data_IF_950674616775
#
_entry.id   IF_950674616775
#
_cell.length_a   1.000
_cell.length_b   1.000
_cell.length_c   1.000
_cell.angle_alpha   90.00
_cell.angle_beta   90.00
_cell.angle_gamma   90.00
#
_symmetry.space_group_name_H-M   'P 1'
#
loop_
_entity.id
_entity.type
_entity.pdbx_description
1 polymer ?
#
# COMPACT_ATOMS: atom_id res chain seq x y z
N UNK A 1 10.76 13.23 0.02
CA UNK A 1 9.96 11.66 -0.10
C UNK A 1 8.63 12.17 -0.99
N UNK A 2 8.70 11.59 -2.33
CA UNK A 2 7.41 11.18 -3.08
C UNK A 2 6.54 10.05 -2.92
N UNK A 3 5.62 10.49 -3.03
CA UNK A 3 4.29 9.02 -3.33
C UNK A 3 3.78 9.28 -4.30
N UNK A 4 3.53 8.73 -4.82
CA UNK A 4 3.10 8.44 -6.73
C UNK A 4 1.82 7.50 -6.35
N UNK A 5 0.77 7.52 -6.55
CA UNK A 5 -0.56 6.71 -6.39
C UNK A 5 -1.24 6.21 -8.02
N UNK A 6 -1.02 5.39 -7.43
CA UNK A 6 -1.97 4.13 -8.75
C UNK A 6 -2.98 3.35 -8.74
N UNK A 7 -3.83 3.70 -9.48
CA UNK A 7 -4.96 2.73 -9.15
C UNK A 7 -6.22 3.52 -8.12
N UNK A 8 -6.04 4.60 -7.85
CA UNK A 8 -6.83 5.44 -6.99
C UNK A 8 -8.03 5.51 -7.07
N UNK A 9 -8.67 5.35 -8.44
CA UNK A 9 -10.13 4.72 -8.39
C UNK A 9 -10.59 3.61 -7.69
N UNK A 10 -10.06 2.43 -7.51
CA UNK A 10 -10.28 1.15 -6.75
C UNK A 10 -10.43 1.82 -5.09
N UNK A 11 -9.21 2.87 -4.93
CA UNK A 11 -9.34 3.41 -3.65
C UNK A 11 -10.25 4.16 -2.67
N UNK A 12 -10.79 5.11 -4.19
CA UNK A 12 -11.95 5.72 -4.01
C UNK A 12 -13.47 5.06 -4.16
N UNK A 13 -13.76 3.72 -4.57
CA UNK A 13 -15.14 3.10 -4.40
C UNK A 13 -15.61 3.26 -3.23
N UNK A 14 -16.79 3.79 -3.10
CA UNK A 14 -17.83 4.02 -2.29
C UNK A 14 -17.99 2.35 -1.85
N UNK A 15 -17.59 1.83 -0.87
CA UNK A 15 -17.69 0.53 -0.87
C UNK A 15 -17.16 -0.10 -0.01
N UNK A 16 -17.74 -0.67 1.60
CA UNK A 16 -16.92 -1.31 2.16
C UNK A 16 -15.60 -2.37 1.52
N UNK A 17 -14.62 -2.66 1.80
CA UNK A 17 -13.59 -3.73 0.94
C UNK A 17 -12.64 -3.88 2.45
N UNK A 18 -11.69 -4.88 2.27
CA UNK A 18 -10.70 -5.43 3.27
C UNK A 18 -9.69 -4.62 2.29
N UNK A 19 -8.49 -3.70 2.84
CA UNK A 19 -7.53 -3.62 2.09
C UNK A 19 -6.22 -4.12 2.69
N UNK A 20 -5.38 -4.59 1.61
CA UNK A 20 -4.40 -5.89 2.00
C UNK A 20 -3.11 -5.23 1.85
N UNK A 21 -1.95 -4.64 2.38
CA UNK A 21 -0.85 -3.80 2.27
C UNK A 21 0.36 -4.61 2.45
N UNK A 22 1.42 -4.75 1.54
CA UNK A 22 2.86 -5.20 2.25
C UNK A 22 3.27 -4.10 2.72
N UNK A 23 4.27 -4.85 4.24
CA UNK A 23 4.77 -4.04 5.23
C UNK A 23 6.27 -3.80 5.35
N UNK A 24 6.84 -2.81 5.10
CA UNK A 24 8.18 -2.56 4.96
C UNK A 24 8.88 -1.94 6.20
N UNK A 25 7.54 -1.09 6.54
CA UNK A 25 8.41 0.01 7.53
C UNK A 25 7.17 0.62 8.41
N UNK A 26 7.51 1.70 9.15
CA UNK A 26 6.83 2.42 9.60
C UNK A 26 6.26 3.74 8.54
N UNK A 27 7.32 3.90 7.70
CA UNK A 27 6.81 4.41 6.46
C UNK A 27 5.63 4.24 5.94
N UNK A 28 5.45 2.86 5.96
CA UNK A 28 3.65 2.73 5.34
C UNK A 28 2.58 3.34 5.72
N UNK A 29 3.03 3.56 6.91
CA UNK A 29 2.03 4.26 7.51
C UNK A 29 1.83 6.22 7.29
N UNK A 30 2.92 6.63 7.47
CA UNK A 30 2.98 7.66 6.61
C UNK A 30 2.41 7.99 4.93
N UNK A 31 2.82 6.67 4.45
CA UNK A 31 2.11 7.23 3.03
C UNK A 31 0.94 7.25 2.85
N UNK A 32 0.56 5.81 3.46
CA UNK A 32 -0.92 5.80 4.15
C UNK A 32 -2.13 7.01 4.28
N UNK A 33 -1.60 8.01 5.03
CA UNK A 33 -1.77 9.29 5.65
C UNK A 33 -1.65 10.29 4.73
N UNK A 34 -0.53 10.14 3.76
CA UNK A 34 -0.52 10.84 2.37
C UNK A 34 -1.69 11.08 1.11
N UNK A 35 -1.90 9.64 1.14
CA UNK A 35 -3.18 9.15 0.41
C UNK A 35 -4.26 8.32 1.04
N UNK A 36 -4.49 9.49 2.46
CA UNK A 36 -5.69 9.17 3.05
C UNK A 36 -7.00 9.55 2.25
N UNK A 37 -7.02 11.08 1.46
CA UNK A 37 -7.73 11.45 1.21
C UNK A 37 -8.79 10.90 0.10
N UNK A 38 -8.03 10.03 -0.68
CA UNK A 38 -8.48 8.76 -1.57
C UNK A 38 -8.82 7.61 -0.87
N UNK A 39 -8.97 7.49 0.24
CA UNK A 39 -9.79 5.77 0.65
C UNK A 39 -11.25 6.77 1.59
N UNK A 40 -11.60 7.76 1.36
CA UNK A 40 -12.46 8.20 2.61
C UNK A 40 -12.63 7.75 3.46
N UNK A 41 -13.31 6.59 3.92
CA UNK A 41 -13.40 6.39 5.54
C UNK A 41 -12.58 5.19 4.86
N UNK A 42 -11.71 4.55 6.11
CA UNK A 42 -10.58 4.26 6.06
C UNK A 42 -10.58 4.05 7.19
N UNK A 43 -10.68 2.67 8.26
CA UNK A 43 -9.75 2.27 9.53
C UNK A 43 -8.55 0.97 8.92
N UNK A 44 -7.61 1.16 10.68
CA UNK A 44 -6.78 0.09 10.99
C UNK A 44 -6.72 -0.54 11.71
N UNK A 45 -6.42 -1.63 11.42
CA UNK A 45 -6.27 -2.26 12.61
C UNK A 45 -5.16 -3.00 13.43
N UNK A 46 -5.26 -1.90 14.69
CA UNK A 46 -3.61 -1.64 15.61
C UNK A 46 -3.46 -2.73 16.54
N UNK A 47 -2.17 -2.92 16.90
CA UNK A 47 -1.81 -3.65 17.78
C UNK A 47 -2.41 -3.33 19.10
N UNK A 48 -2.93 -3.65 19.87
CA UNK A 48 -3.28 -3.23 21.48
C UNK A 48 -2.76 -2.38 22.04
N UNK A 49 -1.06 -2.73 22.56
CA UNK A 49 0.16 -1.90 22.68
C UNK A 49 0.41 -0.53 22.32
N UNK A 50 0.02 -0.13 21.17
CA UNK A 50 -0.63 1.18 20.29
C UNK A 50 -1.10 2.09 21.42
N UNK A 51 -2.23 1.51 21.68
CA UNK A 51 -3.20 2.25 22.78
C UNK A 51 -2.78 3.32 23.31
N UNK A 52 -1.68 2.51 23.84
CA UNK A 52 -0.09 3.43 25.34
C UNK A 52 0.37 4.46 25.17
N UNK A 53 0.77 4.43 23.82
CA UNK A 53 1.83 5.42 23.24
C UNK A 53 1.13 6.55 22.98
N UNK A 54 1.64 7.72 23.95
CA UNK A 54 0.88 9.10 24.26
C UNK A 54 1.66 9.57 23.52
N UNK A 55 0.90 10.72 22.69
CA UNK A 55 -0.14 10.86 22.23
C UNK A 55 -0.95 10.08 21.28
N UNK A 56 -0.20 9.34 20.71
CA UNK A 56 -0.57 8.99 19.21
C UNK A 56 -1.98 8.08 19.21
N UNK A 57 -2.14 7.09 20.82
CA UNK A 57 -2.69 6.10 20.63
C UNK A 57 -3.73 6.72 21.25
N UNK A 58 -4.26 7.50 21.91
CA UNK A 58 -5.43 8.47 22.05
C UNK A 58 -5.90 9.04 20.64
N UNK A 59 -5.05 9.45 20.09
CA UNK A 59 -5.64 10.13 18.93
C UNK A 59 -6.20 9.07 17.23
N UNK A 60 -5.53 8.03 17.65
CA UNK A 60 -5.87 6.95 17.00
C UNK A 60 -6.93 6.27 17.07
N UNK A 61 -7.41 6.26 18.78
CA UNK A 61 -8.39 5.66 19.03
C UNK A 61 -9.80 6.69 18.80
N UNK A 62 -9.89 8.04 18.72
CA UNK A 62 -10.93 8.43 18.55
C UNK A 62 -10.90 8.76 16.99
N UNK A 63 -9.46 8.68 16.14
CA UNK A 63 -9.85 8.39 14.24
C UNK A 63 -10.54 7.16 14.08
N UNK A 64 -10.90 6.23 15.15
CA UNK A 64 -12.05 5.32 14.81
C UNK A 64 -11.14 3.91 14.67
N UNK A 65 -9.80 3.43 14.66
CA UNK A 65 -8.81 2.71 14.69
C UNK A 65 -9.03 1.59 15.86
N UNK A 66 -9.14 0.57 15.18
CA UNK A 66 -9.46 -0.80 15.83
C UNK A 66 -8.06 -1.58 16.45
N UNK A 67 -8.07 -1.67 17.87
CA UNK A 67 -7.30 -1.98 18.75
C UNK A 67 -7.49 -3.48 18.93
N UNK A 68 -6.56 -4.51 18.47
CA UNK A 68 -6.39 -6.12 18.85
C UNK A 68 -5.57 -6.56 19.45
N UNK A 69 -5.27 -7.37 20.82
CA UNK A 69 -4.62 -8.27 21.30
C UNK A 69 -4.22 -9.22 20.15
N UNK A 70 -3.22 -9.26 19.29
CA UNK A 70 -2.65 -10.15 18.85
C UNK A 70 -1.65 -11.61 19.20
N UNK A 71 -1.97 -11.47 20.32
CA UNK A 71 -1.76 -12.49 21.12
C UNK A 71 -2.86 -13.58 21.50
N UNK A 72 -3.63 -13.00 21.72
CA UNK A 72 -5.14 -14.07 21.50
C UNK A 72 -5.58 -14.23 20.46
N UNK A 73 -5.03 -15.56 19.57
CA UNK A 73 -5.73 -15.36 17.99
C UNK A 73 -7.46 -14.92 18.31
N UNK A 74 -7.89 -16.42 19.03
CA UNK A 74 -9.64 -15.97 18.84
C UNK A 74 -10.07 -14.83 19.40
N UNK A 75 -9.48 -13.87 20.52
CA UNK A 75 -10.03 -12.61 20.18
C UNK A 75 -9.87 -11.39 19.57
N UNK A 76 -8.74 -11.82 18.60
CA UNK A 76 -8.55 -10.79 18.05
C UNK A 76 -9.42 -10.75 16.76
N UNK A 77 -9.80 -12.83 16.25
CA UNK A 77 -10.71 -12.75 15.16
C UNK A 77 -12.38 -12.31 15.77
N UNK A 78 -12.51 -12.37 17.31
CA UNK A 78 -14.11 -12.21 17.46
C UNK A 78 -14.16 -10.74 17.63
N UNK A 79 -13.24 -9.63 17.84
CA UNK A 79 -12.80 -8.30 17.89
C UNK A 79 -13.17 -7.67 16.13
N UNK A 80 -12.32 -8.95 15.38
CA UNK A 80 -12.17 -8.08 13.96
C UNK A 80 -13.81 -8.86 13.17
N UNK A 81 -14.30 -9.33 13.80
CA UNK A 81 -15.66 -9.89 13.17
C UNK A 81 -16.64 -9.07 13.78
N UNK A 82 -16.99 -8.42 14.82
CA UNK A 82 -17.37 -7.95 15.41
C UNK A 82 -17.41 -6.13 15.21
N UNK A 83 -16.42 -5.90 14.92
CA UNK A 83 -16.08 -4.58 14.16
C UNK A 83 -16.70 -4.53 12.35
N UNK A 84 -16.20 -6.18 12.01
CA UNK A 84 -17.20 -5.92 10.48
C UNK A 84 -18.61 -5.46 9.64
N UNK A 85 -19.41 -5.50 10.72
CA UNK A 85 -20.65 -4.95 10.72
C UNK A 85 -20.76 -3.47 10.55
N UNK A 86 -19.98 -3.30 11.37
CA UNK A 86 -19.90 -1.58 11.76
C UNK A 86 -18.90 -1.27 10.57
N UNK A 87 -18.32 -2.01 10.01
CA UNK A 87 -17.00 -1.18 8.11
C UNK A 87 -18.68 -1.93 7.38
N UNK A 88 -19.26 -2.70 7.28
CA UNK A 88 -20.00 -2.88 6.33
C UNK A 88 -21.12 -1.85 6.39
N UNK A 89 -21.97 -1.19 7.67
CA UNK A 89 -23.11 -0.24 7.89
C UNK A 89 -22.72 1.40 7.40
N UNK A 90 -21.10 1.14 7.49
CA UNK A 90 -20.52 2.56 7.33
C UNK A 90 -20.00 2.67 6.07
N UNK A 91 -20.15 1.67 5.64
CA UNK A 91 -19.13 1.48 4.15
C UNK A 91 -18.10 2.02 4.06
N UNK A 92 -16.94 1.64 5.19
CA UNK A 92 -15.89 1.84 5.94
C UNK A 92 -14.84 0.80 5.07
N UNK A 93 -13.76 0.94 4.67
CA UNK A 93 -12.78 0.05 4.80
C UNK A 93 -11.93 -0.16 5.64
N UNK A 94 -11.11 -1.28 5.19
CA UNK A 94 -10.52 -2.25 6.46
C UNK A 94 -9.06 -2.27 6.07
N UNK A 95 -8.24 -1.18 6.52
CA UNK A 95 -6.40 -1.91 5.92
C UNK A 95 -5.95 -2.50 7.41
N UNK A 96 -5.26 -3.54 6.49
CA UNK A 96 -4.52 -4.61 7.29
C UNK A 96 -3.25 -4.90 6.37
N UNK A 97 -2.26 -5.16 7.25
CA UNK A 97 -0.76 -5.56 7.18
C UNK A 97 -1.02 -7.14 7.19
N UNK A 98 -1.12 -7.90 6.37
CA UNK A 98 -1.68 -9.27 6.74
C UNK A 98 -0.03 -10.43 6.81
N UNK A 99 1.24 -9.51 5.99
CA UNK A 99 2.62 -10.33 7.22
C UNK A 99 2.50 -10.25 8.33
N UNK A 100 1.25 -9.10 9.21
CA UNK A 100 1.73 -8.85 10.74
C UNK A 100 3.00 -8.79 11.76
N UNK A 101 3.89 -8.35 10.68
CA UNK A 101 5.39 -7.67 11.08
C UNK A 101 5.78 -7.39 9.84
N UNK A 102 7.20 -5.98 10.64
CA UNK A 102 7.50 -5.42 9.40
C UNK A 102 8.69 -5.86 8.65
N UNK A 103 9.49 -5.54 7.60
CA UNK A 103 10.48 -6.94 7.47
C UNK A 103 11.02 -5.95 5.86
N UNK A 104 12.49 -5.42 5.86
CA UNK A 104 12.88 -4.66 4.90
C UNK A 104 13.64 -5.44 4.57
N UNK A 105 12.97 -6.77 3.44
CA UNK A 105 14.05 -7.89 3.18
C UNK A 105 13.74 -7.67 1.52
N UNK A 106 12.96 -6.54 1.02
CA UNK A 106 12.88 -6.31 -0.64
C UNK A 106 12.02 -7.74 -1.05
N UNK A 107 11.09 -8.31 -0.82
CA UNK A 107 10.37 -9.49 -0.85
C UNK A 107 9.21 -9.08 0.21
N UNK A 108 7.89 -9.62 -0.32
CA UNK A 108 6.67 -9.91 0.42
C UNK A 108 6.70 -11.05 1.14
N UNK A 109 6.07 -11.47 2.15
CA UNK A 109 6.17 -12.52 3.37
C UNK A 109 4.91 -13.12 2.97
N UNK A 110 5.12 -14.18 4.01
CA UNK A 110 3.78 -14.79 3.79
C UNK A 110 2.18 -14.67 4.22
N UNK A 111 1.36 -14.46 3.85
CA UNK A 111 0.38 -13.49 4.99
C UNK A 111 -0.60 -14.19 5.76
N UNK A 112 -0.70 -13.69 6.89
CA UNK A 112 -1.74 -14.64 7.82
C UNK A 112 -3.37 -14.38 7.58
N UNK A 113 -3.79 -15.38 8.07
CA UNK A 113 -5.40 -15.52 7.45
C UNK A 113 -6.56 -14.65 8.00
N UNK A 114 -6.18 -13.96 9.05
CA UNK A 114 -7.22 -13.39 9.45
C UNK A 114 -7.81 -12.18 8.74
N UNK A 115 -7.00 -11.20 8.09
CA UNK A 115 -7.65 -10.68 7.00
C UNK A 115 -8.82 -11.08 5.95
N UNK A 116 -8.65 -12.23 5.54
CA UNK A 116 -9.26 -12.94 4.63
C UNK A 116 -10.12 -13.81 5.12
N UNK A 117 -10.15 -14.12 6.25
CA UNK A 117 -11.57 -14.77 7.03
C UNK A 117 -12.15 -13.59 7.44
N UNK A 118 -12.18 -12.32 7.64
CA UNK A 118 -12.77 -11.24 7.88
C UNK A 118 -13.86 -10.72 6.29
N UNK A 119 -12.56 -11.18 5.56
CA UNK A 119 -13.33 -10.92 3.85
C UNK A 119 -14.86 -11.66 3.91
N UNK A 120 -13.86 -12.93 3.47
CA UNK A 120 -14.48 -14.03 3.45
C UNK A 120 -16.25 -13.60 3.95
N UNK A 121 -16.15 -13.79 5.25
CA UNK A 121 -17.60 -13.85 6.51
C UNK A 121 -18.24 -12.97 6.07
N UNK A 122 -17.68 -11.86 5.22
CA UNK A 122 -18.61 -10.38 5.77
C UNK A 122 -18.75 -10.56 4.44
N UNK A 123 -18.31 -11.16 3.27
CA UNK A 123 -18.37 -10.72 1.85
C UNK A 123 -18.11 -9.94 0.73
N UNK A 124 -16.57 -9.11 1.76
CA UNK A 124 -16.33 -8.02 1.20
C UNK A 124 -14.95 -8.33 0.37
N UNK A 125 -14.93 -7.39 -0.93
CA UNK A 125 -14.00 -7.90 -1.51
C UNK A 125 -12.51 -7.18 -1.00
N UNK A 126 -11.75 -7.95 -1.18
CA UNK A 126 -9.70 -7.73 -0.93
C UNK A 126 -9.66 -6.87 -2.04
N UNK A 127 -8.74 -5.71 -1.59
CA UNK A 127 -8.33 -4.67 -2.07
C UNK A 127 -6.60 -4.84 -2.05
N UNK A 128 -5.92 -5.04 -3.29
CA UNK A 128 -4.37 -5.27 -2.89
C UNK A 128 -4.03 -4.00 -3.35
N UNK A 129 -2.67 -3.69 -1.86
CA UNK A 129 -2.05 -2.11 -2.34
C UNK A 129 -0.72 -2.60 -1.69
N UNK A 130 0.25 -1.86 -2.80
CA UNK A 130 1.52 -2.30 -3.24
C UNK A 130 2.46 -1.37 -3.02
N UNK A 131 2.93 -1.29 -2.00
CA UNK A 131 4.03 -0.73 -1.75
C UNK A 131 5.59 -0.76 -2.71
N UNK A 132 6.11 0.14 -3.76
CA UNK A 132 7.32 -0.46 -4.03
C UNK A 132 8.26 -0.44 -2.68
N UNK A 133 9.63 -1.12 -3.27
CA UNK A 133 10.75 -1.31 -2.25
C UNK A 133 11.03 -0.15 -1.93
N UNK A 134 11.52 0.42 -0.24
CA UNK A 134 12.17 1.32 -0.21
C UNK A 134 13.53 1.12 -0.15
N UNK A 135 14.21 0.14 -0.10
CA UNK A 135 15.84 -0.08 -0.32
C UNK A 135 16.71 1.06 -1.28
N UNK A 136 16.14 1.69 -2.06
CA UNK A 136 17.02 2.38 -2.98
C UNK A 136 17.48 4.07 -1.70
N UNK A 137 16.32 3.69 -0.74
CA UNK A 137 16.71 5.20 -0.48
C UNK A 137 16.78 4.92 1.51
N UNK A 138 16.24 4.11 2.23
CA UNK A 138 16.48 3.36 3.45
C UNK A 138 17.39 2.52 3.80
N UNK A 139 18.04 2.84 4.42
CA UNK A 139 19.12 2.05 5.31
C UNK A 139 18.88 2.27 6.35
N UNK A 140 18.04 1.12 7.31
CA UNK A 140 18.06 0.85 8.40
C UNK A 140 19.17 0.29 9.25
N UNK A 141 20.45 -0.52 8.65
CA UNK A 141 21.41 -0.64 9.22
C UNK A 141 22.22 0.84 9.61
N UNK A 142 22.20 1.37 8.28
CA UNK A 142 23.15 3.06 8.79
C UNK A 142 22.65 4.04 9.22
N UNK A 143 21.23 3.71 9.90
CA UNK A 143 20.19 4.92 10.15
C UNK A 143 19.93 6.29 9.42
N UNK A 144 20.25 5.78 7.88
CA UNK A 144 20.27 6.54 6.96
C UNK A 144 19.08 6.71 6.27
N UNK A 145 18.23 7.95 6.06
CA UNK A 145 17.32 7.73 4.84
C UNK A 145 17.68 9.04 3.76
N UNK A 146 17.64 8.58 2.68
CA UNK A 146 17.68 9.71 1.63
C UNK A 146 16.66 9.94 1.01
N UNK A 147 16.16 11.03 -0.35
CA UNK A 147 15.26 11.55 -0.96
C UNK A 147 14.30 10.24 -1.41
N UNK A 148 13.79 9.76 -1.18
CA UNK A 148 13.40 8.93 -1.85
C UNK A 148 11.69 8.66 -2.80
N UNK A 149 11.73 7.88 -3.55
CA UNK A 149 10.35 8.01 -4.88
C UNK A 149 9.78 6.73 -4.14
N UNK A 150 8.18 6.57 -3.88
CA UNK A 150 7.82 5.65 -3.55
C UNK A 150 6.72 5.31 -4.24
N UNK A 151 6.27 3.48 -5.33
CA UNK A 151 4.85 3.95 -5.95
C UNK A 151 3.55 3.15 -5.06
N UNK A 152 2.53 3.72 -4.85
CA UNK A 152 1.72 2.75 -4.32
C UNK A 152 0.49 2.25 -5.39
N UNK A 153 0.34 1.35 -6.10
CA UNK A 153 -0.12 0.75 -6.49
C UNK A 153 -1.24 -0.12 -5.94
N UNK A 154 -2.71 0.19 -5.93
CA UNK A 154 -3.41 -0.38 -5.63
C UNK A 154 -3.91 -1.29 -7.15
N UNK A 155 -4.07 -2.87 -6.70
CA UNK A 155 -4.68 -3.21 -7.67
C UNK A 155 -6.58 -3.60 -7.86
N UNK A 156 -7.07 -3.97 -8.88
CA UNK A 156 -8.17 -4.31 -9.28
C UNK A 156 -8.65 -5.15 -7.97
N UNK A 157 -10.13 -4.93 -7.34
CA UNK A 157 -10.62 -5.71 -6.10
C UNK A 157 -10.64 -7.07 -6.50
N UNK A 158 -10.31 -7.99 -5.50
CA UNK A 158 -10.74 -9.59 -5.60
C UNK A 158 -11.63 -9.74 -5.11
N UNK A 159 -12.91 -9.65 -5.53
CA UNK A 159 -14.34 -10.49 -4.91
C UNK A 159 -13.94 -11.45 -4.10
N UNK A 160 -14.82 -11.41 -3.03
CA UNK A 160 -14.89 -13.08 -2.08
C UNK A 160 -16.06 -13.68 -2.36
N UNK A 161 -17.48 -12.84 -2.85
CA UNK A 161 -18.77 -13.68 -3.25
C UNK A 161 -19.01 -14.65 -3.83
N UNK A 162 -19.45 -15.59 -2.72
CA UNK A 162 -19.39 -16.91 -2.96
C UNK A 162 -18.48 -17.71 -2.79
N UNK A 163 -17.24 -17.17 -2.23
CA UNK A 163 -16.31 -18.08 -1.44
C UNK A 163 -16.62 -18.55 -0.08
N UNK A 164 -16.37 -18.93 0.23
CA UNK A 164 -16.11 -20.12 1.55
C UNK A 164 -14.80 -20.48 2.60
N UNK A 165 -15.01 -21.17 3.44
CA UNK A 165 -13.54 -20.31 4.70
C UNK A 165 -12.54 -21.54 4.09
N UNK A 166 -12.87 -22.65 3.06
CA UNK A 166 -11.92 -23.30 2.33
C UNK A 166 -11.19 -22.67 1.12
N UNK A 167 -12.07 -22.01 0.68
CA UNK A 167 -11.54 -21.38 -0.31
C UNK A 167 -10.14 -20.25 0.08
N UNK A 168 -10.05 -19.82 1.37
CA UNK A 168 -9.16 -18.89 1.60
C UNK A 168 -7.87 -19.17 1.70
N UNK A 169 -6.93 -20.40 1.54
CA UNK A 169 -5.63 -20.56 1.28
C UNK A 169 -5.77 -20.19 -0.29
N UNK A 170 -6.25 -20.35 -1.14
CA UNK A 170 -6.13 -20.08 -2.54
C UNK A 170 -6.25 -18.50 -2.96
N UNK A 171 -7.30 -18.26 -2.05
CA UNK A 171 -7.27 -16.55 -2.19
C UNK A 171 -6.56 -15.34 -1.53
N UNK A 172 -5.60 -16.32 -0.46
CA UNK A 172 -4.59 -15.79 0.20
C UNK A 172 -3.23 -15.89 -1.03
N UNK A 173 -3.23 -16.78 -1.90
CA UNK A 173 -2.35 -17.08 -2.80
C UNK A 173 -2.18 -16.33 -3.74
N UNK A 174 -3.37 -16.55 -3.94
CA UNK A 174 -3.53 -15.59 -5.61
C UNK A 174 -3.57 -13.71 -5.46
N UNK A 175 -3.90 -13.40 -3.98
CA UNK A 175 -3.49 -11.99 -3.58
C UNK A 175 -2.48 -11.90 -3.45
N UNK A 176 -1.83 -12.77 -2.71
CA UNK A 176 0.05 -12.56 -2.47
C UNK A 176 1.21 -12.44 -3.62
N UNK A 177 0.47 -13.64 -4.69
CA UNK A 177 0.95 -13.32 -6.13
C UNK A 177 1.04 -12.09 -6.75
N UNK A 178 -0.40 -12.11 -7.17
CA UNK A 178 -0.46 -10.18 -7.68
C UNK A 178 0.16 -9.07 -7.12
N UNK A 179 0.12 -9.57 -5.63
CA UNK A 179 0.71 -8.16 -5.38
C UNK A 179 2.86 -8.49 -5.33
N UNK A 180 2.95 -9.83 -5.58
CA UNK A 180 4.20 -9.97 -5.55
C UNK A 180 4.85 -9.27 -6.71
N UNK A 181 4.26 -9.85 -8.03
CA UNK A 181 4.56 -9.46 -9.03
C UNK A 181 4.27 -7.65 -9.64
N UNK A 182 3.68 -7.05 -8.89
CA UNK A 182 3.34 -5.98 -8.83
C UNK A 182 4.72 -4.67 -7.93
N UNK A 183 4.84 -5.81 -7.31
CA UNK A 183 6.18 -4.96 -5.58
C UNK A 183 7.41 -5.27 -6.76
N UNK A 184 7.51 -6.36 -7.43
CA UNK A 184 8.95 -6.60 -8.36
C UNK A 184 8.77 -5.28 -9.73
N UNK A 185 7.55 -5.45 -10.27
CA UNK A 185 7.66 -4.74 -11.50
C UNK A 185 8.05 -2.95 -11.01
N UNK A 186 7.15 -2.70 -10.06
CA UNK A 186 7.36 -1.03 -9.24
C UNK A 186 8.68 -0.82 -9.00
N UNK A 187 9.23 -1.69 -7.90
CA UNK A 187 10.77 -1.98 -7.32
C UNK A 187 12.00 -1.35 -8.46
N UNK A 188 11.67 -2.08 -9.45
CA UNK A 188 12.41 -2.13 -10.93
C UNK A 188 12.26 -0.93 -10.81
N UNK A 189 11.21 -0.13 -11.42
CA UNK A 189 10.77 1.04 -12.00
C UNK A 189 11.53 1.85 -11.17
N UNK A 190 11.37 1.63 -9.77
CA UNK A 190 12.00 3.23 -8.94
C UNK A 190 13.58 3.09 -8.47
N UNK A 191 14.52 1.73 -8.76
CA UNK A 191 15.61 1.45 -9.26
C UNK A 191 16.00 2.47 -10.18
N UNK A 192 15.50 2.44 -11.41
CA UNK A 192 15.84 2.70 -12.80
C UNK A 192 16.00 4.28 -12.59
N UNK A 193 14.67 5.16 -11.99
CA UNK A 193 14.61 6.33 -11.64
C UNK A 193 15.74 6.80 -10.73
N UNK A 194 15.89 6.06 -10.15
CA UNK A 194 17.04 6.61 -8.87
C UNK A 194 18.26 6.05 -9.43
N UNK A 195 18.54 5.31 -10.34
CA UNK A 195 20.06 5.23 -11.09
C UNK A 195 20.25 6.77 -12.14
N UNK A 196 19.00 6.83 -12.55
CA UNK A 196 18.94 7.93 -13.79
C UNK A 196 19.17 9.08 -13.36
N UNK A 197 19.11 9.20 -11.64
CA UNK A 197 18.99 10.58 -11.30
C UNK A 197 20.63 11.17 -10.39
N UNK A 198 21.55 9.81 -10.93
CA UNK A 198 22.69 10.48 -10.88
C UNK A 198 23.19 9.61 -9.05
N UNK A 199 21.94 9.21 -8.51
CA UNK A 199 22.28 8.80 -6.66
C UNK A 199 22.48 7.22 -6.90
N UNK A 200 23.65 6.57 -8.27
CA UNK A 200 23.56 5.33 -8.83
C UNK A 200 24.25 4.45 -7.39
N UNK A 201 23.54 3.68 -7.13
CA UNK A 201 24.30 2.32 -6.50
C UNK A 201 25.25 1.58 -6.89
N UNK A 202 26.75 2.14 -5.50
CA UNK A 202 27.86 1.67 -6.06
C UNK A 202 27.51 -0.06 -5.78
N UNK A 203 28.08 -1.10 -6.79
CA UNK A 203 27.84 -2.28 -6.69
C UNK A 203 28.85 -2.45 -5.46
N UNK A 204 28.03 -3.66 -4.45
CA UNK A 204 28.81 -4.40 -3.56
C UNK A 204 29.60 -4.78 -4.21
N UNK A 205 31.28 -4.79 -3.31
CA UNK A 205 32.58 -5.39 -4.11
C UNK A 205 32.41 -6.87 -3.90
N UNK A 206 32.49 -7.22 -5.14
CA UNK A 206 31.86 -9.07 -5.29
C UNK A 206 32.07 -9.28 -6.44
N UNK A 207 32.91 -10.10 -7.00
CA UNK A 207 32.97 -10.61 -8.36
C UNK A 207 32.82 -9.91 -9.40
N UNK A 208 34.52 -9.81 -10.10
CA UNK A 208 34.76 -9.26 -11.46
C UNK A 208 34.62 -10.35 -12.02
N UNK A 209 33.66 -10.35 -13.21
CA UNK A 209 33.09 -10.76 -14.38
C UNK A 209 33.99 -10.43 -15.62
N UNK A 210 34.88 -10.48 -15.68
CA UNK A 210 36.01 -10.22 -16.80
C UNK A 210 35.24 -10.54 -18.05
N UNK A 211 34.58 -9.39 -18.99
CA UNK A 211 33.77 -9.18 -20.13
C UNK A 211 35.35 -9.16 -21.28
N UNK A 212 35.87 -10.38 -21.50
CA UNK A 212 36.92 -10.76 -22.78
C UNK A 212 36.05 -10.00 -24.10
N UNK A 213 36.42 -8.71 -24.73
CA UNK A 213 36.47 -8.36 -25.93
C UNK A 213 37.30 -9.86 -26.85
N UNK A 214 36.26 -9.77 -28.00
CA UNK A 214 36.31 -10.67 -28.99
C UNK A 214 36.15 -9.49 -30.09
N UNK A 215 37.94 -9.39 -30.63
CA UNK A 215 37.60 -8.02 -31.66
C UNK A 215 38.04 -9.57 -32.87
N UNK A 216 37.74 -8.65 -33.83
CA UNK A 216 37.45 -9.31 -35.52
C UNK A 216 38.45 -9.99 -36.00
N UNK A 217 38.39 -11.06 -36.47
CA UNK A 217 38.87 -11.28 -37.96
C UNK A 217 38.12 -12.37 -39.19
N UNK A 218 38.22 -11.33 -40.16
CA UNK A 218 38.50 -12.41 -41.13
C UNK A 218 38.55 -11.41 -42.28
N UNK A 219 39.50 -11.75 -43.43
CA UNK A 219 39.47 -11.09 -44.61
C UNK A 219 38.99 -11.47 -46.37
N UNK A 220 38.69 -10.17 -46.58
CA UNK A 220 38.91 -10.00 -47.85
C UNK A 220 38.02 -11.02 -49.33
N UNK A 221 37.18 -9.48 -49.82
CA UNK A 221 36.04 -10.31 -50.92
C UNK A 221 35.16 -9.31 -51.76
N UNK A 222 36.04 -8.97 -52.32
CA UNK A 222 35.28 -7.66 -54.04
C UNK A 222 34.21 -6.97 -53.63
N UNK A 223 34.54 -5.52 -54.59
CA UNK A 223 33.59 -4.59 -54.96
C UNK A 223 32.66 -4.90 -55.80
N UNK A 224 31.39 -4.77 -55.47
CA UNK A 224 30.62 -4.54 -56.47
C UNK A 224 29.33 -3.27 -56.50
N UNK A 225 29.13 -1.96 -56.77
CA UNK A 225 27.76 -1.34 -56.71
C UNK A 225 26.78 -2.07 -57.76
N UNK A 226 25.49 -1.46 -57.50
CA UNK A 226 24.72 -0.91 -58.24
C UNK A 226 23.78 0.07 -57.73
N UNK A 227 23.40 0.98 -58.10
CA UNK A 227 22.23 2.12 -58.31
C UNK A 227 21.24 2.13 -56.89
N UNK A 228 20.92 3.45 -57.33
CA UNK A 228 19.59 4.16 -57.09
C UNK A 228 18.12 3.52 -56.57
N UNK A 229 17.46 3.35 -55.49
CA UNK A 229 16.47 3.92 -55.71
C UNK A 229 15.73 5.00 -54.42
N UNK A 230 15.19 6.18 -55.20
CA UNK A 230 14.52 7.55 -54.61
C UNK A 230 13.19 6.88 -54.45
N UNK A 231 13.16 7.15 -52.73
CA UNK A 231 11.47 6.98 -52.38
C UNK A 231 11.09 8.01 -51.77
N UNK A 232 9.98 9.00 -52.35
CA UNK A 232 9.20 10.10 -51.55
C UNK A 232 8.74 9.50 -50.91
N UNK A 233 8.56 10.45 -49.74
CA UNK A 233 7.71 10.33 -48.49
C UNK A 233 7.23 12.01 -48.35
N UNK A 234 5.95 12.09 -48.21
CA UNK A 234 5.44 13.67 -47.97
C UNK A 234 5.25 13.60 -46.30
N UNK A 235 5.82 15.04 -46.25
CA UNK A 235 5.76 15.95 -45.25
C UNK A 235 4.07 16.61 -44.77
N UNK A 236 3.26 15.70 -44.04
CA UNK A 236 2.30 16.42 -43.42
C UNK A 236 2.38 17.21 -41.99
N UNK A 237 2.31 18.44 -42.40
CA UNK A 237 1.51 18.95 -40.94
C UNK A 237 0.60 20.14 -41.05
N UNK A 238 0.10 21.12 -39.66
CA UNK A 238 -0.10 21.19 -38.82
C UNK A 238 -1.46 21.17 -38.36
N UNK A 239 -1.76 20.74 -36.95
CA UNK A 239 -3.20 21.28 -36.58
C UNK A 239 -2.66 22.20 -35.03
N UNK A 240 -3.27 23.73 -34.98
CA UNK A 240 -2.74 24.31 -33.77
C UNK A 240 -3.84 23.80 -32.37
N UNK A 241 -3.64 23.98 -31.32
CA UNK A 241 -4.18 24.19 -29.91
C UNK A 241 -4.53 25.32 -29.58
N UNK A 242 -5.06 26.00 -29.11
CA UNK A 242 -6.15 27.19 -28.67
C UNK A 242 -5.72 27.11 -27.13
N UNK A 243 -5.17 27.89 -26.05
CA UNK A 243 -5.74 27.80 -24.37
C UNK A 243 -6.86 28.14 -24.37
N UNK A 244 -7.76 27.41 -23.26
CA UNK A 244 -8.50 27.75 -22.15
C UNK A 244 -8.46 27.88 -20.98
N UNK A 245 -8.32 29.17 -20.70
CA UNK A 245 -8.39 29.26 -19.41
C UNK A 245 -9.62 30.05 -19.09
N UNK A 246 -10.12 29.50 -17.81
CA UNK A 246 -11.18 29.89 -17.17
C UNK A 246 -11.26 29.68 -15.73
N UNK A 247 -11.60 30.25 -15.16
CA UNK A 247 -11.23 30.66 -13.58
C UNK A 247 -12.57 30.05 -13.08
N UNK A 248 -12.32 29.40 -11.70
CA UNK A 248 -13.23 29.20 -10.59
C UNK A 248 -12.28 29.68 -9.31
N UNK A 249 -13.00 30.60 -8.38
CA UNK A 249 -12.72 31.44 -7.12
C UNK A 249 -12.67 29.88 -6.09
N UNK A 250 -12.03 29.90 -5.38
CA UNK A 250 -12.52 28.97 -3.90
C UNK A 250 -13.42 30.12 -3.04
N UNK A 251 -14.54 29.23 -2.57
CA UNK A 251 -15.45 29.48 -1.91
C UNK A 251 -14.44 29.38 -0.38
N UNK A 252 -14.90 30.22 0.10
CA UNK A 252 -14.89 29.75 2.19
C UNK A 252 -15.44 29.02 2.69
N UNK A 253 -15.65 27.77 3.19
CA UNK A 253 -16.14 27.37 4.12
C UNK A 253 -15.93 28.44 5.55
N UNK A 254 -16.94 28.89 5.53
CA UNK A 254 -17.21 29.46 7.32
C UNK A 254 -16.92 28.04 8.11
N UNK A 255 -15.70 28.19 9.36
CA UNK A 255 -16.44 27.35 10.39
C UNK A 255 -16.91 28.29 11.89
N UNK A 256 -18.18 27.06 12.38
CA UNK A 256 -19.12 28.43 13.25
C UNK A 256 -20.41 28.47 13.25
N UNK A 257 -20.67 27.07 14.19
CA UNK A 257 -21.88 26.72 15.08
C UNK A 257 -22.27 25.20 15.58
N UNK A 258 -21.36 24.24 16.51
CA UNK A 258 -22.10 23.88 17.17
C UNK A 258 -21.20 23.75 18.21
N UNK A 259 -22.11 24.44 18.95
CA UNK A 259 -21.97 24.39 20.92
C UNK A 259 -23.82 24.51 20.53
N UNK A 260 -23.83 23.44 22.06
CA UNK A 260 -25.48 23.58 22.50
C UNK A 260 -26.23 22.52 21.57
N UNK A 261 -27.29 21.60 22.18
CA UNK A 261 -27.42 21.44 23.38
C UNK A 261 -27.76 19.88 23.62
N UNK A 262 -27.39 18.97 24.72
CA UNK A 262 -27.37 17.80 24.99
C UNK A 262 -28.64 16.74 24.44
N UNK A 263 -28.24 15.55 24.70
CA UNK A 263 -29.18 14.13 25.44
C UNK A 263 -28.24 13.57 26.01
N UNK A 264 -28.10 12.71 27.01
CA UNK A 264 -27.40 11.77 27.84
C UNK A 264 -27.81 10.46 27.47
N UNK A 265 -27.08 9.34 27.54
CA UNK A 265 -27.48 8.23 27.94
C UNK A 265 -26.04 7.32 27.18
N UNK A 266 -26.38 6.46 27.88
CA UNK A 266 -24.71 6.29 28.87
C UNK A 266 -23.52 5.48 27.93
N UNK A 267 -22.15 6.62 27.94
CA UNK A 267 -21.22 5.40 28.30
C UNK A 267 -21.05 4.19 28.52
N UNK A 268 -20.80 3.25 27.51
CA UNK A 268 -20.33 2.02 28.27
C UNK A 268 -19.04 2.04 28.72
N UNK A 269 -18.33 1.86 29.72
CA UNK A 269 -17.02 1.49 30.51
C UNK A 269 -16.15 0.76 30.22
N UNK A 270 -14.88 0.69 29.37
CA UNK A 270 -14.23 -0.16 29.02
C UNK A 270 -14.15 -1.29 30.72
N UNK A 271 -14.36 -2.29 30.24
CA UNK A 271 -14.20 -3.31 31.56
C UNK A 271 -13.02 -3.31 32.12
N UNK A 272 -12.58 -2.24 32.87
CA UNK A 272 -11.87 -3.11 34.18
C UNK A 272 -11.46 -3.82 34.93
N UNK A 273 -10.73 -5.33 33.94
CA UNK A 273 -11.02 -6.64 35.13
C UNK A 273 -10.37 -6.12 36.23
N UNK A 274 -11.43 -6.16 37.42
CA UNK A 274 -10.74 -6.30 38.73
C UNK A 274 -10.23 -7.85 39.09
N UNK A 275 -8.87 -7.71 39.53
CA UNK A 275 -7.93 -8.83 40.11
C UNK A 275 -9.05 -9.16 41.10
N UNK A 276 -9.35 -10.57 40.94
CA UNK A 276 -9.83 -11.27 42.26
C UNK A 276 -8.97 -12.46 42.41
N UNK A 277 -8.25 -11.90 43.87
CA UNK A 277 -7.86 -13.00 44.92
C UNK A 277 -6.63 -14.29 44.41
N UNK A 278 -5.77 -14.28 44.90
CA UNK A 278 -4.81 -15.56 45.05
C UNK A 278 -5.12 -15.68 46.67
N UNK A 279 -5.91 -16.55 46.82
CA UNK A 279 -5.68 -17.36 47.87
C UNK A 279 -4.51 -18.15 47.58
N UNK A 280 -3.62 -18.27 49.26
CA UNK A 280 -2.46 -19.03 49.11
C UNK A 280 -3.18 -20.14 50.10
N UNK A 281 -2.92 -21.53 49.75
CA UNK A 281 -2.90 -22.51 50.86
C UNK A 281 -1.57 -23.18 50.36
#
# INVERSE_FOLDING_TARGET
MKWEVRGAEHMGADRAMVMVANHQSSLDILGMFDFWHLMDKCTVIAKRELFFAWPFGLAAWLSGLIFIDRRHAQRAQTAMNESTKMLIEKRTKLWVFPEGTRRITNEIHPFKKGAFHVAVRAQLPILPVVYSSYHTFLDTKNKVMNPGHVIVTALPPIETKGLTIDDIPELIERTRNAMIETFKATTKEVENRFNLSGHGMTPAKGTTTVISRIAAALPGGVSKQPTTATSTTTVVGPLPIRPVVELIEPEARKIGSLLGGGDASPIKEPTAYRRKDVQRD
#
